data_IF_679511745568
#
_entry.id   IF_679511745568
#
_cell.length_a   1.000
_cell.length_b   1.000
_cell.length_c   1.000
_cell.angle_alpha   90.00
_cell.angle_beta   90.00
_cell.angle_gamma   90.00
#
_symmetry.space_group_name_H-M   'P 1'
#
loop_
_entity.id
_entity.type
_entity.pdbx_description
1 polymer ?
#
# COMPACT_ATOMS: atom_id res chain seq x y z
N UNK A 1 20.31 1.79 2.33
CA UNK A 1 19.90 2.31 0.80
C UNK A 1 19.35 0.77 0.89
N UNK A 2 17.54 1.34 0.33
CA UNK A 2 16.70 -0.24 0.22
C UNK A 2 16.10 -0.70 -1.04
N UNK A 3 17.23 -1.65 -1.31
CA UNK A 3 17.14 -1.89 -2.96
C UNK A 3 15.34 -2.67 -3.03
N UNK A 4 14.64 -1.87 -3.76
CA UNK A 4 13.38 -2.59 -4.40
C UNK A 4 13.33 -3.50 -5.15
N UNK A 5 12.72 -4.35 -5.15
CA UNK A 5 12.68 -5.51 -5.89
C UNK A 5 12.17 -5.38 -7.20
N UNK A 6 12.36 -5.64 -8.32
CA UNK A 6 11.50 -4.77 -9.86
C UNK A 6 10.66 -5.20 -9.89
N UNK A 7 9.38 -4.24 -9.97
CA UNK A 7 8.51 -4.70 -9.95
C UNK A 7 8.38 -4.89 -11.68
N UNK A 8 7.54 -6.19 -12.11
CA UNK A 8 7.44 -7.01 -13.45
C UNK A 8 6.21 -5.93 -14.08
N UNK A 9 6.96 -4.87 -14.74
CA UNK A 9 5.93 -4.32 -15.73
C UNK A 9 5.67 -5.12 -16.51
N UNK A 10 4.58 -5.12 -17.13
CA UNK A 10 4.45 -5.42 -18.66
C UNK A 10 4.02 -4.08 -19.61
N UNK A 11 4.95 -3.80 -20.78
CA UNK A 11 4.56 -2.39 -21.28
C UNK A 11 3.58 -2.91 -22.74
N UNK A 12 2.70 -2.00 -22.61
CA UNK A 12 1.90 -1.58 -23.80
C UNK A 12 2.48 -0.83 -24.54
N UNK A 13 2.77 0.27 -24.58
CA UNK A 13 3.24 1.05 -25.34
C UNK A 13 4.82 1.02 -25.76
N UNK A 14 4.61 1.50 -27.05
CA UNK A 14 5.35 1.57 -28.34
C UNK A 14 6.31 2.58 -27.94
N UNK A 15 7.80 2.04 -26.59
CA UNK A 15 8.66 2.49 -26.19
C UNK A 15 9.75 2.79 -27.45
N UNK A 16 10.16 2.23 -28.72
CA UNK A 16 10.45 2.77 -29.93
C UNK A 16 10.17 4.18 -30.39
N UNK A 17 9.02 4.58 -30.13
CA UNK A 17 8.64 5.99 -29.93
C UNK A 17 9.45 7.28 -29.47
N UNK A 18 10.16 6.58 -28.87
CA UNK A 18 10.97 7.57 -27.97
C UNK A 18 12.50 7.21 -28.81
N UNK A 19 12.95 8.24 -29.41
CA UNK A 19 13.53 8.39 -30.86
C UNK A 19 15.54 7.99 -30.09
N UNK A 20 15.78 8.30 -28.75
CA UNK A 20 17.03 7.80 -28.16
C UNK A 20 16.66 6.69 -27.16
N UNK A 21 17.84 5.53 -27.12
CA UNK A 21 17.91 4.35 -26.44
C UNK A 21 17.79 5.01 -24.66
N UNK A 22 18.38 6.16 -24.34
CA UNK A 22 18.23 6.80 -22.88
C UNK A 22 17.15 7.23 -22.85
N UNK A 23 16.21 8.03 -23.13
CA UNK A 23 15.02 8.01 -23.16
C UNK A 23 14.29 6.99 -22.61
N UNK A 24 14.29 6.12 -23.37
CA UNK A 24 13.65 4.61 -23.65
C UNK A 24 13.70 4.04 -22.12
N UNK A 25 15.05 4.01 -21.61
CA UNK A 25 15.76 3.66 -20.24
C UNK A 25 14.99 4.48 -19.36
N UNK A 26 15.33 5.46 -19.71
CA UNK A 26 14.24 6.54 -18.65
C UNK A 26 13.03 6.95 -18.35
N UNK A 27 12.30 6.43 -19.52
CA UNK A 27 10.59 6.40 -19.39
C UNK A 27 10.56 4.81 -18.73
N UNK A 28 10.93 3.74 -18.84
CA UNK A 28 11.07 2.43 -18.23
C UNK A 28 11.27 3.09 -16.53
N UNK A 29 12.37 3.29 -16.29
CA UNK A 29 12.94 3.80 -15.20
C UNK A 29 11.68 4.68 -14.45
N UNK A 30 11.23 5.61 -14.74
CA UNK A 30 10.89 6.20 -14.24
C UNK A 30 8.86 5.63 -13.80
N UNK A 31 8.67 5.26 -15.29
CA UNK A 31 7.11 3.98 -14.71
C UNK A 31 7.41 3.26 -13.94
N UNK A 32 9.17 2.85 -13.87
CA UNK A 32 9.35 1.86 -12.44
C UNK A 32 9.28 2.26 -11.12
N UNK A 33 9.70 3.37 -10.65
CA UNK A 33 9.57 4.80 -10.10
C UNK A 33 8.69 5.34 -9.50
N UNK A 34 7.48 5.36 -10.41
CA UNK A 34 6.21 5.78 -10.14
C UNK A 34 5.51 4.60 -9.33
N UNK A 35 5.60 3.55 -9.78
CA UNK A 35 4.53 2.38 -9.41
C UNK A 35 5.84 1.95 -7.95
N UNK A 36 6.84 2.21 -7.80
CA UNK A 36 7.56 1.56 -6.40
C UNK A 36 7.08 2.64 -5.01
N UNK A 37 6.89 4.06 -5.53
CA UNK A 37 6.45 5.35 -4.70
C UNK A 37 4.54 5.79 -4.77
N UNK A 38 4.05 5.43 -5.54
CA UNK A 38 2.59 5.89 -5.55
C UNK A 38 1.61 5.54 -4.30
N UNK A 39 2.26 5.58 -3.27
CA UNK A 39 1.05 5.17 -2.34
C UNK A 39 1.49 5.56 -0.87
N UNK A 40 3.02 6.01 -0.44
CA UNK A 40 3.43 6.85 1.07
C UNK A 40 3.12 8.20 1.53
N UNK A 41 3.71 8.91 0.46
CA UNK A 41 3.60 9.97 1.29
C UNK A 41 3.59 11.32 0.17
N UNK A 42 3.18 12.64 0.81
CA UNK A 42 3.52 13.72 -0.42
C UNK A 42 5.05 13.60 -0.58
N UNK A 43 5.97 13.91 0.09
CA UNK A 43 7.20 13.69 -0.68
C UNK A 43 7.36 13.01 -1.86
N UNK A 44 6.78 11.55 -1.84
CA UNK A 44 6.98 10.58 -2.65
C UNK A 44 6.35 11.41 -4.16
N UNK A 45 4.97 11.92 -3.80
CA UNK A 45 4.27 12.28 -5.02
C UNK A 45 5.06 13.64 -5.61
N UNK A 46 5.69 14.29 -4.75
CA UNK A 46 6.52 15.79 -5.42
C UNK A 46 7.78 15.04 -5.99
N UNK A 47 8.11 13.94 -5.80
CA UNK A 47 9.50 13.49 -6.31
C UNK A 47 9.06 12.74 -7.75
N UNK A 48 8.20 12.13 -7.54
CA UNK A 48 7.48 11.36 -8.79
C UNK A 48 6.84 12.35 -9.73
N UNK A 49 6.23 13.78 -9.33
CA UNK A 49 6.04 14.63 -10.54
C UNK A 49 6.97 15.36 -10.84
N UNK A 50 8.77 16.02 -9.95
CA UNK A 50 9.64 16.32 -10.72
C UNK A 50 9.94 15.13 -11.63
N UNK A 51 10.56 13.47 -11.33
CA UNK A 51 10.80 13.11 -12.34
C UNK A 51 10.39 12.69 -13.97
N UNK A 52 8.77 13.07 -14.02
CA UNK A 52 7.74 13.15 -14.72
C UNK A 52 7.66 14.24 -15.51
N UNK A 53 8.28 15.27 -14.48
CA UNK A 53 8.27 17.15 -15.49
C UNK A 53 9.86 17.01 -15.95
N UNK A 54 10.71 16.74 -15.58
CA UNK A 54 12.04 16.02 -16.16
C UNK A 54 12.08 14.96 -17.21
N UNK A 55 11.47 14.45 -17.28
CA UNK A 55 11.22 13.51 -18.44
C UNK A 55 10.47 14.12 -20.05
N UNK A 56 9.78 14.68 -19.05
CA UNK A 56 8.81 16.09 -19.98
C UNK A 56 9.68 16.65 -21.19
N UNK A 57 10.87 17.58 -20.19
CA UNK A 57 11.69 18.02 -21.05
C UNK A 57 12.73 17.65 -21.52
N UNK A 58 12.59 16.17 -21.07
CA UNK A 58 13.74 15.66 -22.28
C UNK A 58 13.32 15.10 -23.50
N UNK A 59 11.75 15.31 -23.09
CA UNK A 59 11.43 14.67 -24.00
C UNK A 59 11.49 15.94 -25.76
N UNK A 60 10.91 16.87 -24.70
CA UNK A 60 10.83 17.81 -25.39
C UNK A 60 11.90 18.37 -26.29
N UNK A 61 13.53 18.40 -25.49
CA UNK A 61 14.58 18.18 -25.94
C UNK A 61 15.02 18.02 -27.19
N UNK A 62 14.58 16.31 -26.61
CA UNK A 62 15.28 14.90 -27.67
C UNK A 62 14.37 14.74 -28.82
N UNK A 63 13.15 14.85 -28.86
CA UNK A 63 12.23 14.16 -29.55
C UNK A 63 11.55 15.14 -30.45
N UNK A 64 11.34 15.17 -31.71
CA UNK A 64 10.73 16.08 -32.82
C UNK A 64 9.52 16.59 -32.31
N UNK A 65 8.63 15.37 -31.72
CA UNK A 65 7.09 14.95 -31.00
C UNK A 65 6.87 15.06 -29.88
N UNK A 66 8.17 15.66 -29.30
CA UNK A 66 8.29 14.55 -27.51
C UNK A 66 7.17 14.95 -26.51
N UNK A 67 6.24 16.41 -26.49
CA UNK A 67 5.13 16.72 -26.04
C UNK A 67 4.19 15.47 -26.66
N UNK A 68 3.62 15.17 -27.62
CA UNK A 68 2.46 14.43 -28.29
C UNK A 68 3.39 12.78 -27.39
N UNK A 69 4.11 12.42 -27.99
CA UNK A 69 4.76 11.02 -27.42
C UNK A 69 4.50 10.86 -26.16
N UNK A 70 5.16 12.49 -24.87
CA UNK A 70 5.17 11.87 -23.51
C UNK A 70 3.50 12.03 -23.17
N UNK A 71 2.53 12.61 -23.92
CA UNK A 71 1.21 13.25 -23.59
C UNK A 71 0.69 11.44 -24.29
N UNK A 72 1.07 10.74 -24.57
CA UNK A 72 0.15 9.69 -24.85
C UNK A 72 1.10 8.32 -24.44
N UNK A 73 2.21 8.27 -24.29
CA UNK A 73 2.67 7.72 -23.01
C UNK A 73 2.34 7.72 -21.40
N UNK A 74 2.18 8.79 -21.34
CA UNK A 74 1.50 9.21 -19.51
C UNK A 74 0.20 8.72 -20.02
N UNK A 75 -0.53 8.37 -20.79
CA UNK A 75 -1.96 8.01 -21.20
C UNK A 75 -2.24 6.49 -21.42
N UNK A 76 -1.20 5.98 -21.83
CA UNK A 76 -0.68 4.51 -22.25
C UNK A 76 -1.65 3.57 -21.05
N UNK A 77 -1.55 2.26 -21.46
CA UNK A 77 -2.12 1.15 -20.28
C UNK A 77 -0.88 0.86 -19.22
N UNK A 78 0.22 1.48 -19.45
CA UNK A 78 1.49 1.15 -18.55
C UNK A 78 0.88 1.93 -17.42
N UNK A 79 0.58 2.51 -17.03
CA UNK A 79 0.40 3.78 -16.15
C UNK A 79 -1.18 2.68 -14.76
N UNK A 80 -1.95 2.31 -16.29
CA UNK A 80 -2.93 1.53 -15.25
C UNK A 80 -4.43 2.17 -14.64
N UNK A 81 -4.64 1.95 -14.18
CA UNK A 81 -5.55 3.02 -12.91
C UNK A 81 -5.05 3.68 -12.40
N UNK A 82 -3.46 4.39 -12.26
CA UNK A 82 -2.59 5.28 -11.41
C UNK A 82 -2.71 6.48 -12.58
N UNK A 83 -3.37 6.16 -14.05
CA UNK A 83 -3.32 7.40 -14.82
C UNK A 83 -3.52 8.97 -14.23
N UNK A 84 -4.20 8.76 -13.62
CA UNK A 84 -4.76 10.53 -12.91
C UNK A 84 -3.55 10.27 -11.51
N UNK A 85 -3.28 9.83 -11.38
CA UNK A 85 -1.96 9.89 -10.06
C UNK A 85 -1.09 10.54 -11.09
N UNK A 86 -0.31 9.99 -12.04
CA UNK A 86 0.51 10.48 -12.59
C UNK A 86 0.53 12.43 -13.14
N UNK A 87 -0.57 12.50 -13.82
CA UNK A 87 -0.90 13.53 -13.95
C UNK A 87 -0.87 14.27 -12.62
N UNK A 88 -2.19 13.88 -11.89
CA UNK A 88 -2.12 15.29 -10.73
C UNK A 88 -0.72 15.03 -9.80
N UNK A 89 0.20 14.42 -9.93
CA UNK A 89 1.79 14.59 -9.54
C UNK A 89 2.39 15.77 -10.22
N UNK A 90 2.38 15.35 -11.24
CA UNK A 90 2.70 16.89 -12.11
C UNK A 90 2.31 18.11 -11.89
N UNK A 91 1.03 18.11 -11.51
CA UNK A 91 0.14 19.06 -11.42
C UNK A 91 0.40 19.63 -10.01
N UNK A 92 0.63 18.55 -9.25
CA UNK A 92 1.24 19.13 -7.28
C UNK A 92 2.50 19.80 -7.79
N UNK A 93 3.14 19.29 -8.02
CA UNK A 93 4.58 19.43 -8.36
C UNK A 93 4.99 21.02 -8.90
N UNK A 94 4.50 20.87 -10.02
CA UNK A 94 4.40 22.47 -10.48
C UNK A 94 3.35 23.30 -9.69
N UNK A 95 2.81 23.01 -8.94
CA UNK A 95 2.38 24.38 -8.15
C UNK A 95 3.51 24.67 -6.69
N UNK A 96 3.50 23.14 -6.28
CA UNK A 96 4.38 23.55 -4.86
C UNK A 96 5.73 24.26 -5.48
N UNK A 97 6.47 23.74 -6.47
CA UNK A 97 7.50 24.43 -6.58
C UNK A 97 7.39 26.20 -6.96
N UNK A 98 6.25 26.81 -6.85
CA UNK A 98 6.04 27.96 -7.30
C UNK A 98 5.63 29.07 -5.83
N UNK A 99 5.39 28.16 -4.75
CA UNK A 99 5.31 28.30 -3.54
C UNK A 99 6.88 28.90 -2.71
N UNK A 100 6.05 29.63 -1.92
CA UNK A 100 7.69 30.35 -0.85
C UNK A 100 8.21 28.74 -0.11
N UNK A 101 9.82 28.96 0.22
CA UNK A 101 10.01 27.77 0.85
C UNK A 101 9.05 28.08 2.22
N UNK A 102 8.65 29.02 3.17
CA UNK A 102 8.16 28.55 4.45
C UNK A 102 6.66 27.91 3.82
N UNK A 103 5.48 28.51 2.92
CA UNK A 103 4.50 27.51 2.64
C UNK A 103 4.82 25.88 2.25
N UNK A 104 6.15 25.90 1.81
CA UNK A 104 6.93 24.34 1.18
C UNK A 104 6.81 23.74 2.23
N UNK A 105 7.37 24.25 3.23
CA UNK A 105 7.95 23.51 4.60
C UNK A 105 6.22 23.28 5.40
N UNK A 106 5.60 24.51 5.67
CA UNK A 106 4.53 24.07 5.97
C UNK A 106 3.32 23.08 5.51
N UNK A 107 3.58 22.85 4.07
CA UNK A 107 2.53 21.74 3.64
C UNK A 107 3.15 20.31 4.07
N UNK A 108 4.41 20.38 3.80
CA UNK A 108 5.12 19.38 3.79
C UNK A 108 5.00 18.76 5.35
N UNK A 109 4.85 19.86 6.52
CA UNK A 109 4.35 19.02 7.72
C UNK A 109 3.60 18.32 7.89
N UNK A 110 2.15 18.78 7.13
CA UNK A 110 1.30 18.76 7.63
C UNK A 110 0.04 18.06 6.67
N UNK A 111 0.88 17.95 5.09
CA UNK A 111 -0.27 17.11 4.41
C UNK A 111 0.22 15.18 3.82
N UNK A 112 1.22 14.87 4.80
CA UNK A 112 1.97 13.57 4.45
C UNK A 112 1.40 12.55 4.12
N UNK A 113 -0.19 12.57 4.65
CA UNK A 113 -0.79 11.42 4.61
C UNK A 113 -2.50 11.97 4.11
N UNK A 114 -2.34 13.05 3.04
CA UNK A 114 -3.89 13.75 2.34
C UNK A 114 -3.74 12.57 0.87
N UNK A 115 -5.00 12.25 0.34
CA UNK A 115 -4.81 11.45 -0.63
C UNK A 115 -4.90 12.78 -1.58
N UNK A 116 -4.39 12.04 -2.92
CA UNK A 116 -3.62 13.01 -4.30
C UNK A 116 -5.18 13.74 -4.62
N UNK A 117 -6.31 13.21 -4.16
CA UNK A 117 -7.68 14.21 -4.96
C UNK A 117 -7.29 15.40 -3.70
N UNK A 118 -7.19 15.33 -2.90
CA UNK A 118 -7.54 16.40 -1.83
C UNK A 118 -6.51 17.60 -2.13
N UNK A 119 -5.24 16.63 -2.54
CA UNK A 119 -4.03 17.53 -2.49
C UNK A 119 -4.04 18.15 -3.93
N UNK A 120 -4.62 17.58 -5.20
CA UNK A 120 -5.19 18.18 -6.24
C UNK A 120 -5.81 19.61 -6.09
N UNK A 121 -7.18 19.74 -5.02
CA UNK A 121 -7.71 20.69 -5.17
C UNK A 121 -7.07 21.23 -4.35
N UNK A 122 -5.99 21.25 -3.47
CA UNK A 122 -5.35 22.25 -2.73
C UNK A 122 -4.57 23.11 -3.57
N UNK A 123 -4.13 22.71 -5.31
CA UNK A 123 -3.53 23.52 -5.67
C UNK A 123 -4.64 24.68 -6.53
N UNK A 124 -6.04 24.70 -6.62
CA UNK A 124 -6.74 25.75 -6.57
C UNK A 124 -7.13 26.38 -5.65
N UNK A 125 -6.52 26.64 -4.77
CA UNK A 125 -7.17 27.53 -3.62
C UNK A 125 -5.87 28.65 -3.40
N UNK A 126 -6.55 29.80 -2.74
CA UNK A 126 -5.47 30.84 -2.90
C UNK A 126 -4.20 30.58 -1.94
N UNK A 127 -3.36 31.38 -1.93
CA UNK A 127 -2.08 31.19 -0.82
C UNK A 127 -2.77 30.95 0.37
N UNK A 128 -3.01 32.12 0.97
CA UNK A 128 -3.48 32.38 2.36
C UNK A 128 -4.51 31.43 3.02
N UNK A 129 -5.31 30.99 1.99
CA UNK A 129 -6.15 29.76 2.52
C UNK A 129 -5.91 28.72 2.20
N UNK A 130 -4.76 28.02 1.60
CA UNK A 130 -3.91 27.08 1.89
C UNK A 130 -3.22 27.28 3.08
N UNK A 131 -2.89 27.78 3.78
CA UNK A 131 -2.27 28.21 5.26
C UNK A 131 -3.08 27.33 5.96
N UNK A 132 -4.06 27.60 6.24
CA UNK A 132 -5.30 27.75 7.21
C UNK A 132 -6.12 26.35 7.06
N UNK A 133 -6.44 25.80 5.28
CA UNK A 133 -6.46 24.72 5.45
C UNK A 133 -5.51 23.30 6.30
N UNK A 134 -4.01 23.64 5.43
CA UNK A 134 -3.36 22.87 6.01
C UNK A 134 -3.08 22.78 7.71
N UNK A 135 -3.43 23.47 8.37
CA UNK A 135 -2.68 23.74 9.80
C UNK A 135 -4.17 23.06 10.41
N UNK A 136 -5.72 22.90 9.76
CA UNK A 136 -6.75 22.46 10.59
C UNK A 136 -6.63 20.87 10.51
N UNK A 137 -5.59 20.12 10.02
CA UNK A 137 -5.56 18.84 9.68
C UNK A 137 -6.15 17.96 8.98
N UNK A 138 -6.06 17.11 8.76
CA UNK A 138 -6.56 16.12 7.18
C UNK A 138 -7.90 16.38 6.70
N UNK A 139 -8.13 16.54 5.59
CA UNK A 139 -9.15 17.67 5.10
C UNK A 139 -9.39 16.42 3.59
N UNK A 140 -10.74 16.06 3.45
CA UNK A 140 -11.17 15.43 2.32
C UNK A 140 -10.96 16.66 1.30
N UNK A 141 -11.14 16.21 -0.14
CA UNK A 141 -11.49 16.65 -1.47
C UNK A 141 -12.65 17.86 -1.37
N UNK A 142 -13.67 16.78 -1.14
CA UNK A 142 -14.46 17.60 -0.90
C UNK A 142 -14.70 18.82 -0.03
N UNK A 143 -13.97 19.14 1.49
CA UNK A 143 -13.73 19.59 2.30
C UNK A 143 -12.98 21.08 1.94
N UNK A 144 -11.61 20.16 1.06
CA UNK A 144 -10.82 21.49 0.40
C UNK A 144 -11.28 22.81 -0.61
N UNK A 145 -12.60 21.90 -1.17
CA UNK A 145 -13.48 22.50 -2.14
C UNK A 145 -14.44 23.53 -1.49
N UNK A 146 -15.06 23.18 -0.98
CA UNK A 146 -15.94 23.53 -0.19
C UNK A 146 -15.60 24.77 0.66
N UNK A 147 -14.16 24.85 1.16
CA UNK A 147 -13.74 25.70 1.69
C UNK A 147 -13.22 26.66 1.08
N UNK A 148 -12.05 26.58 -0.57
CA UNK A 148 -12.23 27.21 -1.51
C UNK A 148 -13.05 27.72 -2.33
N UNK A 149 -14.55 27.42 -2.39
CA UNK A 149 -15.31 28.01 -2.86
C UNK A 149 -16.04 29.06 -1.91
N UNK A 150 -16.59 28.82 -0.48
CA UNK A 150 -16.69 29.85 0.75
C UNK A 150 -15.23 30.71 0.82
N UNK A 151 -14.52 30.62 0.61
CA UNK A 151 -13.59 31.76 0.75
C UNK A 151 -13.52 33.19 -0.49
N UNK A 152 -13.82 32.79 -1.68
CA UNK A 152 -14.13 33.75 -3.03
C UNK A 152 -15.54 33.93 -3.20
N UNK A 153 -16.57 33.51 -2.37
CA UNK A 153 -17.90 34.72 -2.11
C UNK A 153 -17.69 35.47 -0.78
N UNK A 154 -16.67 35.71 -0.01
CA UNK A 154 -16.82 36.56 1.11
C UNK A 154 -16.67 38.32 0.45
N UNK A 155 -16.00 38.28 -0.92
CA UNK A 155 -15.32 39.71 -1.42
C UNK A 155 -16.41 40.05 -2.59
N UNK A 156 -18.31 39.79 -2.39
CA UNK A 156 -18.85 40.46 -2.93
C UNK A 156 -20.21 40.43 -2.27
N UNK A 157 -19.78 42.10 -1.58
CA UNK A 157 -21.51 42.60 -1.83
C UNK A 157 -22.51 42.37 -0.65
N UNK A 158 -22.28 42.62 0.62
CA UNK A 158 -22.71 42.83 1.69
C UNK A 158 -24.19 44.42 1.17
N UNK A 159 -25.66 43.56 0.75
CA UNK A 159 -26.28 44.09 0.67
C UNK A 159 -27.76 43.58 1.45
N UNK A 160 -28.10 43.69 2.68
CA UNK A 160 -29.19 43.50 3.69
C UNK A 160 -30.01 44.97 2.81
N UNK A 161 -31.23 44.70 2.50
CA UNK A 161 -31.88 44.97 3.56
C UNK A 161 -33.70 44.46 3.09
N UNK A 162 -34.99 44.89 3.71
CA UNK A 162 -35.41 44.02 4.64
C UNK A 162 -37.61 43.20 4.04
N UNK A 163 -38.01 42.55 5.00
CA UNK A 163 -39.54 42.36 4.78
C UNK A 163 -40.58 43.61 5.14
N UNK A 164 -41.39 43.76 4.66
CA UNK A 164 -42.30 44.95 5.09
C UNK A 164 -43.39 44.06 4.67
N UNK A 165 -44.37 43.23 5.78
CA UNK A 165 -46.36 43.91 5.63
C UNK A 165 -46.61 45.06 5.79
N UNK A 166 -47.52 45.51 5.34
CA UNK A 166 -48.45 46.11 5.04
C UNK A 166 -49.65 45.92 4.52
N UNK A 167 -51.32 45.24 4.80
CA UNK A 167 -52.35 45.32 4.62
C UNK A 167 -52.89 46.68 3.77
N UNK A 168 -53.70 46.82 2.71
CA UNK A 168 -54.64 47.33 2.87
C UNK A 168 -55.27 47.15 1.49
N UNK A 169 -56.50 46.72 1.17
CA UNK A 169 -57.86 46.90 0.15
C UNK A 169 -58.47 47.49 0.61
N UNK A 170 -59.57 48.54 -0.17
CA UNK A 170 -60.49 48.02 -1.16
C UNK A 170 -60.21 49.02 -2.43
N UNK A 171 -60.74 48.10 -3.54
CA UNK A 171 -61.30 48.46 -4.62
C UNK A 171 -61.66 47.10 -5.52
N UNK A 172 -63.03 46.96 -6.00
CA UNK A 172 -63.29 45.83 -6.62
C UNK A 172 -63.33 46.24 -7.90
N UNK A 173 -62.54 45.22 -9.02
CA UNK A 173 -62.75 45.08 -9.77
C UNK A 173 -62.87 43.17 -10.05
N UNK A 174 -63.64 42.72 -11.11
CA UNK A 174 -63.35 41.41 -11.43
C UNK A 174 -62.51 40.80 -11.08
N UNK A 175 -62.88 39.25 -10.60
CA UNK A 175 -61.99 38.03 -9.74
C UNK A 175 -60.58 37.65 -10.99
N UNK A 176 -59.31 38.25 -10.97
CA UNK A 176 -58.31 38.23 -11.43
C UNK A 176 -57.84 36.99 -10.97
N UNK A 177 -57.85 36.24 -11.75
CA UNK A 177 -56.71 35.01 -11.32
C UNK A 177 -55.44 34.87 -11.08
N UNK A 178 -55.38 34.69 -9.79
CA UNK A 178 -53.91 35.03 -8.97
C UNK A 178 -53.20 33.54 -8.95
N UNK A 179 -52.08 33.17 -8.75
CA UNK A 179 -51.31 32.03 -8.23
C UNK A 179 -51.67 31.94 -6.69
N UNK A 180 -52.11 30.75 -6.40
CA UNK A 180 -52.12 30.17 -5.40
C UNK A 180 -54.03 30.32 -5.13
N UNK A 181 -54.52 30.78 -6.34
CA UNK A 181 -56.14 30.40 -6.13
C UNK A 181 -56.30 28.94 -6.39
N UNK A 182 -57.66 28.64 -6.27
CA UNK A 182 -58.06 27.09 -6.70
C UNK A 182 -59.22 27.35 -7.38
N UNK A 183 -59.16 26.46 -9.06
CA UNK A 183 -59.69 26.79 -9.99
C UNK A 183 -60.48 24.90 -10.17
N UNK A 184 -61.57 25.08 -10.85
CA UNK A 184 -62.08 24.21 -11.47
C UNK A 184 -61.63 24.36 -13.30
N UNK A 185 -62.04 23.74 -14.28
CA UNK A 185 -61.59 23.84 -15.53
C UNK A 185 -62.71 23.16 -16.27
N UNK A 186 -63.32 24.49 -16.94
CA UNK A 186 -64.83 24.54 -17.50
C UNK A 186 -64.64 24.04 -18.80
N UNK A 187 -63.58 24.30 -19.47
CA UNK A 187 -63.59 23.92 -21.09
C UNK A 187 -62.17 23.69 -21.68
N UNK A 188 -62.09 22.18 -21.75
CA UNK A 188 -60.49 21.92 -21.98
C UNK A 188 -60.42 20.40 -23.44
N UNK A 189 -59.68 20.55 -24.19
CA UNK A 189 -60.10 19.87 -25.30
C UNK A 189 -58.92 18.52 -24.55
N UNK A 190 -58.48 18.62 -23.63
CA UNK A 190 -57.68 17.22 -23.14
C UNK A 190 -58.66 16.45 -22.33
N UNK A 191 -59.76 16.59 -21.64
CA UNK A 191 -60.63 16.10 -20.68
C UNK A 191 -60.33 16.17 -19.44
N UNK A 192 -59.95 17.25 -18.68
CA UNK A 192 -60.22 18.13 -17.76
C UNK A 192 -60.96 19.12 -17.49
N UNK A 193 -62.33 19.05 -17.79
CA UNK A 193 -63.43 19.77 -17.90
C UNK A 193 -63.99 18.98 -16.41
N UNK A 194 -64.04 19.74 -15.40
CA UNK A 194 -64.87 19.38 -14.33
C UNK A 194 -63.59 19.29 -12.43
N UNK A 195 -62.08 18.60 -13.39
CA UNK A 195 -61.21 18.63 -12.24
C UNK A 195 -61.13 20.31 -11.38
N UNK A 196 -60.57 20.08 -10.48
CA UNK A 196 -60.06 20.75 -9.42
C UNK A 196 -58.36 20.95 -9.57
N UNK A 197 -58.27 22.23 -9.30
CA UNK A 197 -56.75 22.46 -9.06
C UNK A 197 -56.13 23.73 -8.37
N UNK A 198 -54.83 23.63 -8.42
CA UNK A 198 -54.26 24.94 -8.53
C UNK A 198 -53.47 25.57 -9.35
N UNK A 199 -53.48 27.09 -8.98
CA UNK A 199 -52.54 27.81 -10.10
C UNK A 199 -51.17 27.87 -9.23
N UNK A 200 -50.46 27.27 -10.05
CA UNK A 200 -49.14 27.62 -9.81
C UNK A 200 -47.94 28.82 -9.75
N UNK A 201 -48.57 28.63 -11.31
CA UNK A 201 -48.15 30.66 -12.18
C UNK A 201 -48.56 30.82 -13.33
N UNK A 202 -48.11 32.12 -13.84
CA UNK A 202 -48.92 32.53 -14.72
C UNK A 202 -47.41 33.14 -15.41
N UNK A 203 -47.48 32.83 -17.00
CA UNK A 203 -46.62 33.18 -18.27
C UNK A 203 -47.90 33.39 -19.18
N UNK A 204 -47.13 34.83 -19.68
CA UNK A 204 -47.94 35.65 -21.36
C UNK A 204 -49.20 35.44 -21.55
N UNK A 205 -50.05 35.47 -19.77
CA UNK A 205 -51.64 35.44 -19.92
C UNK A 205 -52.36 33.90 -19.87
N UNK A 206 -51.35 33.25 -19.72
CA UNK A 206 -51.63 31.86 -19.79
C UNK A 206 -51.40 31.44 -17.96
N UNK A 207 -51.82 29.92 -17.25
CA UNK A 207 -52.07 29.66 -16.48
C UNK A 207 -51.30 28.07 -16.13
N UNK A 208 -50.15 28.01 -15.50
CA UNK A 208 -49.67 26.72 -14.94
C UNK A 208 -50.47 26.16 -14.21
N UNK A 209 -51.10 25.26 -14.40
CA UNK A 209 -52.55 24.31 -13.02
C UNK A 209 -52.06 23.29 -12.77
N UNK A 210 -51.74 23.13 -11.45
CA UNK A 210 -51.89 21.43 -10.58
C UNK A 210 -52.74 21.25 -10.35
N UNK A 211 -53.64 19.59 -10.98
CA UNK A 211 -54.64 19.66 -10.72
C UNK A 211 -54.44 18.57 -9.82
N UNK A 212 -56.04 18.55 -8.94
CA UNK A 212 -55.65 17.41 -7.85
C UNK A 212 -55.75 15.85 -8.14
N UNK A 213 -56.58 15.76 -9.45
CA UNK A 213 -56.40 14.39 -9.46
C UNK A 213 -54.84 13.90 -10.11
N UNK A 214 -54.18 14.72 -10.90
CA UNK A 214 -52.75 13.85 -11.23
C UNK A 214 -51.89 14.25 -9.85
N UNK A 215 -51.73 15.15 -8.66
CA UNK A 215 -51.21 14.45 -7.84
C UNK A 215 -51.70 13.36 -7.36
N UNK A 216 -53.38 13.03 -6.87
CA UNK A 216 -54.03 11.94 -6.50
C UNK A 216 -53.35 10.56 -6.87
N UNK A 217 -52.75 10.46 -8.09
CA UNK A 217 -52.10 9.45 -8.96
C UNK A 217 -50.46 9.34 -8.43
N UNK A 218 -49.88 10.52 -7.80
CA UNK A 218 -48.44 10.49 -7.93
C UNK A 218 -47.51 11.27 -8.82
N UNK A 219 -48.68 12.23 -9.74
CA UNK A 219 -48.02 12.87 -11.17
C UNK A 219 -47.86 14.22 -10.55
N UNK A 220 -46.39 15.13 -10.68
CA UNK A 220 -46.51 16.20 -11.19
C UNK A 220 -46.24 17.40 -12.18
N UNK A 221 -47.46 16.70 -12.61
CA UNK A 221 -47.65 17.05 -14.30
C UNK A 221 -48.45 18.53 -13.74
N UNK A 222 -47.98 19.23 -14.42
CA UNK A 222 -48.78 21.05 -14.69
C UNK A 222 -49.02 21.08 -15.95
N UNK A 223 -50.39 21.61 -16.00
CA UNK A 223 -51.30 21.85 -17.48
C UNK A 223 -51.57 23.32 -17.62
N UNK A 224 -51.06 23.76 -19.00
CA UNK A 224 -51.16 24.97 -19.35
C UNK A 224 -52.91 25.21 -19.45
N UNK A 225 -53.33 26.18 -19.24
CA UNK A 225 -54.63 26.77 -19.59
C UNK A 225 -55.11 28.05 -19.32
N UNK A 226 -55.84 28.31 -20.38
CA UNK A 226 -56.42 29.78 -20.70
C UNK A 226 -57.13 30.07 -19.59
N UNK A 227 -57.02 31.73 -19.81
CA UNK A 227 -58.32 32.68 -18.71
C UNK A 227 -59.42 32.06 -18.62
N UNK A 228 -60.28 31.76 -20.15
CA UNK A 228 -61.38 30.89 -20.42
C UNK A 228 -61.87 29.49 -20.17
N UNK A 229 -60.68 28.57 -19.96
CA UNK A 229 -60.75 27.79 -19.63
C UNK A 229 -60.77 27.00 -18.14
N UNK A 230 -60.64 27.98 -17.27
CA UNK A 230 -60.85 27.88 -15.80
C UNK A 230 -61.70 29.03 -14.92
N UNK A 231 -62.46 28.26 -13.58
CA UNK A 231 -63.08 29.41 -12.97
C UNK A 231 -62.56 29.21 -11.92
N UNK A 232 -63.15 30.08 -10.49
CA UNK A 232 -62.54 30.33 -9.10
C UNK A 232 -63.51 28.86 -8.65
N UNK A 233 -62.87 27.87 -7.91
CA UNK A 233 -63.71 27.15 -7.19
C UNK A 233 -64.44 27.84 -6.59
N UNK A 234 -65.78 28.01 -6.49
CA UNK A 234 -67.05 28.89 -5.45
C UNK A 234 -66.90 27.68 -4.43
N UNK A 235 -67.11 28.35 -3.45
CA UNK A 235 -67.14 27.40 -2.12
C UNK A 235 -68.52 27.17 -1.90
N UNK A 236 -68.90 25.97 -2.45
CA UNK A 236 -70.07 25.81 -2.07
C UNK A 236 -70.31 24.96 -0.53
N UNK A 237 -71.39 25.27 -0.02
CA UNK A 237 -71.43 25.15 1.36
C UNK A 237 -71.98 24.00 1.65
N UNK A 238 -71.11 22.92 2.10
CA UNK A 238 -71.07 21.50 2.13
C UNK A 238 -72.40 21.04 3.15
N UNK A 239 -72.93 20.26 1.62
CA UNK A 239 -74.34 19.99 2.31
C UNK A 239 -73.84 18.63 3.58
N UNK A 240 -74.77 18.48 4.47
CA UNK A 240 -74.85 17.91 5.51
C UNK A 240 -75.06 16.38 4.79
N UNK A 241 -74.14 15.48 5.44
CA UNK A 241 -74.42 13.90 5.13
C UNK A 241 -74.50 13.23 6.34
N UNK A 242 -75.27 12.23 6.48
CA UNK A 242 -75.70 11.74 7.68
C UNK A 242 -74.70 10.59 8.52
N UNK A 243 -74.70 10.96 9.69
CA UNK A 243 -75.09 10.24 11.07
C UNK A 243 -74.02 9.31 10.94
N UNK A 244 -72.73 9.12 10.98
CA UNK A 244 -71.06 8.27 11.52
C UNK A 244 -71.24 8.80 12.57
N UNK A 245 -71.21 7.68 13.83
CA UNK A 245 -70.71 8.30 15.52
C UNK A 245 -69.99 9.73 15.37
N UNK A 246 -70.05 10.40 15.11
CA UNK A 246 -69.28 11.59 15.72
C UNK A 246 -68.70 11.18 17.03
N UNK A 247 -67.27 11.09 16.59
CA UNK A 247 -66.18 11.19 17.78
C UNK A 247 -66.42 12.68 18.50
N UNK A 248 -66.17 12.58 19.55
CA UNK A 248 -66.47 14.13 20.23
C UNK A 248 -65.04 14.71 19.94
N UNK A 249 -65.00 15.98 20.27
CA UNK A 249 -63.69 16.76 20.06
C UNK A 249 -62.05 16.18 20.83
N UNK A 250 -62.68 15.24 21.64
CA UNK A 250 -62.07 15.04 23.12
C UNK A 250 -61.71 13.91 22.17
N UNK A 251 -62.19 12.74 21.76
CA UNK A 251 -62.02 11.49 21.50
C UNK A 251 -61.54 11.49 20.30
N UNK A 252 -60.71 12.29 19.38
CA UNK A 252 -60.46 12.61 18.29
C UNK A 252 -58.77 12.88 18.84
N UNK A 253 -58.84 14.07 19.62
CA UNK A 253 -57.44 14.33 20.23
C UNK A 253 -56.81 13.44 20.91
N UNK A 254 -57.75 12.48 21.55
CA UNK A 254 -56.91 10.98 22.34
C UNK A 254 -56.67 10.16 20.94
N UNK A 255 -57.36 9.78 20.02
CA UNK A 255 -56.69 9.39 18.88
C UNK A 255 -55.80 9.77 18.05
N UNK A 256 -55.69 11.28 18.15
CA UNK A 256 -54.52 11.70 17.62
C UNK A 256 -53.44 11.03 17.97
N UNK A 257 -53.11 11.64 19.43
CA UNK A 257 -52.48 11.29 20.27
C UNK A 257 -52.06 10.04 20.31
N UNK A 258 -53.01 9.37 20.83
CA UNK A 258 -52.38 7.89 20.62
C UNK A 258 -51.81 7.11 19.22
N UNK A 259 -52.40 8.13 17.98
CA UNK A 259 -51.30 7.33 16.83
C UNK A 259 -50.09 7.73 16.65
N UNK A 260 -50.00 9.22 16.96
CA UNK A 260 -49.00 9.94 17.11
C UNK A 260 -47.75 9.50 18.18
N UNK A 261 -48.39 8.71 19.08
CA UNK A 261 -47.41 8.08 19.83
C UNK A 261 -47.11 6.50 19.58
N UNK A 262 -48.21 5.98 19.06
CA UNK A 262 -47.62 4.74 18.33
C UNK A 262 -46.37 4.70 16.76
N UNK A 263 -47.02 5.92 16.12
CA UNK A 263 -45.73 6.15 15.16
C UNK A 263 -44.94 6.14 15.76
N UNK A 264 -44.35 6.73 16.78
CA UNK A 264 -43.47 7.52 17.37
C UNK A 264 -42.44 6.25 18.00
N UNK A 265 -43.24 4.92 18.51
CA UNK A 265 -42.57 4.18 19.02
C UNK A 265 -41.93 3.09 17.63
N UNK A 266 -43.09 2.81 16.88
CA UNK A 266 -42.47 1.92 15.58
C UNK A 266 -41.25 2.65 14.55
N UNK A 267 -41.40 3.88 14.62
CA UNK A 267 -40.39 5.02 14.15
C UNK A 267 -38.87 4.59 15.15
N UNK A 268 -38.88 4.60 16.75
CA UNK A 268 -37.88 5.03 17.27
C UNK A 268 -37.56 3.02 16.83
N UNK A 269 -38.22 2.00 16.92
CA UNK A 269 -37.56 0.16 16.73
C UNK A 269 -37.83 0.10 15.52
N UNK A 270 -38.07 0.91 14.52
CA UNK A 270 -37.51 0.49 12.81
C UNK A 270 -35.96 1.16 13.10
N UNK A 271 -35.87 2.32 13.20
CA UNK A 271 -34.27 3.20 13.58
C UNK A 271 -33.34 2.02 14.64
N UNK A 272 -33.86 1.71 15.70
CA UNK A 272 -33.23 1.13 16.41
C UNK A 272 -32.61 -0.83 15.33
N UNK A 273 -33.45 -1.22 15.08
CA UNK A 273 -33.17 -1.99 13.83
C UNK A 273 -32.25 -1.77 12.64
N UNK A 274 -32.14 -1.01 12.22
CA UNK A 274 -31.00 -0.42 11.17
C UNK A 274 -29.79 0.01 11.92
N UNK A 275 -29.90 0.33 13.23
CA UNK A 275 -28.83 0.37 14.09
C UNK A 275 -27.85 -0.40 14.15
N UNK A 276 -28.22 -1.94 14.38
CA UNK A 276 -28.80 -3.17 14.73
C UNK A 276 -27.67 -3.55 13.35
N UNK A 277 -28.74 -3.27 12.14
CA UNK A 277 -28.74 -4.02 10.87
C UNK A 277 -26.81 -3.06 10.52
N UNK A 278 -26.62 -2.48 10.62
CA UNK A 278 -25.22 -1.61 9.69
C UNK A 278 -24.12 -1.44 11.32
N UNK A 279 -24.52 -1.95 12.31
CA UNK A 279 -23.48 -2.30 13.35
C UNK A 279 -23.00 -3.56 13.09
N UNK A 280 -23.28 -4.58 12.51
CA UNK A 280 -22.85 -5.79 12.11
C UNK A 280 -22.69 -5.90 11.23
N UNK A 281 -23.40 -5.40 10.20
CA UNK A 281 -22.37 -5.19 8.73
C UNK A 281 -21.19 -4.38 8.64
N UNK A 282 -21.04 -3.21 9.64
CA UNK A 282 -19.66 -2.72 9.80
C UNK A 282 -18.54 -3.86 11.17
N UNK A 283 -19.23 -4.92 11.56
CA UNK A 283 -18.18 -5.62 12.21
C UNK A 283 -17.98 -7.17 11.03
N UNK A 284 -19.07 -7.49 10.24
CA UNK A 284 -18.44 -8.24 9.33
C UNK A 284 -17.49 -7.50 8.11
N UNK A 285 -17.59 -6.38 7.89
CA UNK A 285 -16.34 -5.92 7.06
C UNK A 285 -15.01 -5.83 7.46
N UNK A 286 -15.39 -5.57 8.73
CA UNK A 286 -13.80 -5.36 10.01
C UNK A 286 -13.07 -6.27 10.16
N UNK A 287 -13.86 -7.90 9.91
CA UNK A 287 -13.49 -8.61 10.43
C UNK A 287 -13.02 -9.07 9.06
N UNK A 288 -13.49 -9.34 7.76
CA UNK A 288 -13.06 -9.25 6.37
C UNK A 288 -11.71 -8.63 6.41
N UNK A 289 -11.27 -7.38 6.67
CA UNK A 289 -10.34 -6.54 6.38
C UNK A 289 -9.49 -7.27 7.24
N UNK A 290 -9.13 -7.64 8.52
CA UNK A 290 -8.52 -8.18 9.59
C UNK A 290 -8.35 -9.67 8.67
N UNK A 291 -8.81 -9.98 8.39
CA UNK A 291 -8.77 -11.58 7.64
C UNK A 291 -7.96 -11.81 6.39
N UNK A 292 -8.17 -10.78 5.17
CA UNK A 292 -7.07 -10.26 4.63
C UNK A 292 -6.17 -9.07 4.51
N UNK A 293 -5.38 -8.62 6.02
CA UNK A 293 -4.28 -8.02 6.16
C UNK A 293 -3.54 -9.65 6.92
N UNK A 294 -4.32 -10.36 7.69
CA UNK A 294 -3.83 -10.83 8.18
C UNK A 294 -3.16 -12.23 7.16
N UNK A 295 -3.44 -12.60 5.57
CA UNK A 295 -3.69 -13.07 4.64
C UNK A 295 -2.38 -12.56 4.10
N UNK A 296 -2.47 -11.21 4.14
CA UNK A 296 -0.75 -10.85 3.15
C UNK A 296 0.06 -10.90 3.90
N UNK A 297 -0.31 -10.22 5.38
CA UNK A 297 1.20 -10.85 6.22
C UNK A 297 1.73 -11.85 6.14
N UNK A 298 0.99 -12.84 5.74
CA UNK A 298 1.55 -14.47 5.86
C UNK A 298 2.52 -14.91 4.63
N UNK A 299 1.78 -13.84 3.57
CA UNK A 299 2.36 -13.88 2.12
C UNK A 299 3.75 -13.49 2.15
N UNK A 300 4.16 -12.24 2.91
CA UNK A 300 4.92 -11.38 3.11
C UNK A 300 5.88 -12.57 3.68
N UNK A 301 5.45 -13.06 4.59
CA UNK A 301 6.91 -13.99 5.74
C UNK A 301 7.16 -14.70 4.85
N UNK A 302 5.98 -15.46 3.75
CA UNK A 302 6.64 -16.70 3.21
C UNK A 302 7.81 -16.51 1.78
N UNK A 303 7.02 -14.81 1.31
CA UNK A 303 8.27 -14.66 0.22
C UNK A 303 9.66 -14.23 1.00
N UNK A 304 9.51 -13.98 2.33
CA UNK A 304 10.63 -13.33 2.99
C UNK A 304 12.16 -14.40 3.46
N UNK A 305 11.06 -15.70 3.75
CA UNK A 305 11.46 -16.54 3.53
C UNK A 305 12.15 -17.16 2.48
N UNK A 306 11.75 -17.58 1.56
CA UNK A 306 12.13 -17.98 -0.03
C UNK A 306 13.49 -17.43 -0.43
N UNK A 307 12.69 -16.04 -0.21
CA UNK A 307 14.26 -15.20 -0.32
C UNK A 307 15.44 -15.10 0.08
N UNK A 308 15.46 -15.10 1.71
CA UNK A 308 16.27 -15.65 2.41
C UNK A 308 17.23 -17.02 1.98
N UNK A 309 16.56 -17.47 1.92
CA UNK A 309 16.62 -19.40 0.90
C UNK A 309 17.33 -19.28 -0.37
N UNK A 310 16.79 -18.61 -1.22
CA UNK A 310 17.55 -18.42 -2.45
C UNK A 310 18.71 -17.37 -2.39
N UNK A 311 19.04 -16.56 -1.28
CA UNK A 311 20.28 -15.96 -0.98
C UNK A 311 21.23 -17.05 -0.63
N UNK A 312 20.68 -17.68 0.51
CA UNK A 312 21.78 -18.66 0.99
C UNK A 312 22.22 -19.89 -0.31
N UNK A 313 21.55 -19.80 -0.97
CA UNK A 313 21.80 -21.07 -2.26
C UNK A 313 22.84 -20.21 -3.28
N UNK A 314 22.75 -19.04 -3.44
CA UNK A 314 23.58 -17.91 -4.16
C UNK A 314 25.18 -17.97 -3.76
N UNK A 315 25.26 -17.62 -2.22
CA UNK A 315 26.23 -17.66 -1.65
C UNK A 315 27.14 -18.88 -1.58
N UNK A 316 26.28 -20.20 -1.42
CA UNK A 316 26.65 -21.34 -1.63
C UNK A 316 27.31 -21.35 -2.99
N UNK A 317 26.79 -21.09 -4.10
CA UNK A 317 27.21 -21.22 -5.34
C UNK A 317 28.43 -20.28 -5.52
N UNK A 318 28.43 -19.17 -4.86
CA UNK A 318 29.47 -18.32 -5.24
C UNK A 318 30.88 -18.62 -4.42
N UNK A 319 30.45 -19.41 -2.84
CA UNK A 319 31.48 -19.83 -2.40
C UNK A 319 32.59 -21.17 -3.55
N UNK A 320 31.55 -21.87 -4.46
CA UNK A 320 32.02 -23.39 -4.82
C UNK A 320 32.60 -22.15 -5.95
N UNK A 321 32.28 -21.52 -6.99
CA UNK A 321 33.08 -20.84 -7.95
C UNK A 321 33.99 -19.81 -7.62
N UNK A 322 33.90 -19.40 -6.36
CA UNK A 322 35.66 -18.71 -5.91
C UNK A 322 36.82 -20.29 -5.51
N UNK A 323 36.15 -21.24 -4.95
CA UNK A 323 37.04 -22.38 -4.67
C UNK A 323 37.58 -22.83 -6.29
N UNK A 324 36.71 -22.84 -7.33
CA UNK A 324 37.23 -23.37 -8.93
C UNK A 324 38.16 -22.22 -9.40
N UNK A 325 37.92 -20.86 -8.91
CA UNK A 325 38.66 -19.90 -8.88
C UNK A 325 40.33 -20.27 -8.73
N UNK A 326 40.37 -20.50 -7.08
CA UNK A 326 41.67 -20.65 -6.39
C UNK A 326 42.22 -21.75 -7.04
N UNK A 327 41.25 -23.01 -7.46
CA UNK A 327 42.02 -24.14 -8.02
C UNK A 327 43.09 -23.39 -9.50
N UNK A 328 41.84 -23.12 -10.32
CA UNK A 328 42.58 -22.59 -11.44
C UNK A 328 43.85 -21.80 -11.45
N UNK A 329 43.50 -20.76 -10.56
CA UNK A 329 45.19 -20.02 -9.70
C UNK A 329 46.55 -20.70 -9.77
N UNK A 330 46.07 -21.68 -8.99
CA UNK A 330 47.02 -22.72 -8.38
C UNK A 330 47.63 -23.35 -9.50
N UNK A 331 46.78 -24.20 -10.63
CA UNK A 331 46.91 -24.75 -11.96
C UNK A 331 47.54 -23.93 -12.58
N UNK A 332 47.72 -22.62 -12.92
CA UNK A 332 48.29 -21.10 -13.49
C UNK A 332 49.66 -21.26 -13.32
N UNK A 333 49.82 -21.02 -11.80
CA UNK A 333 51.10 -20.95 -11.10
C UNK A 333 52.04 -22.45 -11.50
N UNK A 334 51.58 -23.33 -11.46
CA UNK A 334 52.11 -24.74 -11.19
C UNK A 334 52.48 -24.75 -13.45
N UNK A 335 51.71 -24.25 -14.00
CA UNK A 335 52.18 -24.28 -15.35
C UNK A 335 52.95 -23.47 -15.69
N UNK A 336 53.01 -22.02 -15.01
CA UNK A 336 54.48 -21.29 -15.49
C UNK A 336 55.34 -21.82 -14.86
N UNK A 337 55.16 -23.08 -13.38
CA UNK A 337 56.82 -23.01 -12.82
C UNK A 337 57.44 -24.17 -13.61
N UNK A 338 56.27 -24.78 -14.56
CA UNK A 338 56.65 -26.13 -15.56
C UNK A 338 57.27 -25.51 -16.84
N UNK A 339 56.73 -24.75 -17.37
CA UNK A 339 57.01 -23.81 -18.45
C UNK A 339 58.60 -23.05 -18.38
N UNK A 340 58.98 -22.91 -17.19
CA UNK A 340 60.38 -22.11 -16.54
C UNK A 340 61.24 -23.21 -16.83
N UNK A 341 61.10 -24.45 -16.11
CA UNK A 341 61.70 -25.74 -15.67
C UNK A 341 62.28 -26.36 -17.26
N UNK A 342 61.38 -26.48 -17.91
CA UNK A 342 61.33 -26.83 -19.96
C UNK A 342 62.27 -26.06 -20.07
N UNK A 343 62.01 -24.81 -20.13
CA UNK A 343 63.15 -23.55 -20.93
C UNK A 343 64.58 -23.63 -20.13
N UNK A 344 65.00 -24.09 -18.59
CA UNK A 344 65.83 -24.31 -18.12
C UNK A 344 66.46 -25.58 -18.61
N UNK A 345 65.69 -26.74 -18.84
CA UNK A 345 66.66 -27.82 -19.26
C UNK A 345 66.66 -27.92 -20.82
N UNK A 346 65.77 -27.33 -21.28
CA UNK A 346 66.29 -27.05 -23.08
C UNK A 346 67.75 -26.00 -23.17
N UNK A 347 67.71 -24.89 -22.17
CA UNK A 347 69.11 -24.31 -22.06
C UNK A 347 70.30 -25.24 -21.58
N UNK A 348 69.80 -26.03 -20.49
CA UNK A 348 71.01 -27.19 -20.44
C UNK A 348 71.26 -28.37 -21.03
N UNK A 349 70.14 -28.67 -22.47
CA UNK A 349 70.71 -29.64 -23.31
C UNK A 349 71.50 -28.92 -24.29
N UNK A 350 71.11 -27.33 -24.49
CA UNK A 350 71.87 -26.45 -26.01
C UNK A 350 73.51 -26.17 -25.51
N UNK A 351 73.44 -26.28 -23.99
CA UNK A 351 74.88 -26.09 -23.15
C UNK A 351 75.64 -27.36 -23.31
N UNK A 352 75.08 -28.36 -22.73
CA UNK A 352 75.60 -30.17 -23.39
C UNK A 352 75.69 -30.47 -24.71
N UNK A 353 74.65 -29.85 -25.59
CA UNK A 353 75.13 -30.51 -26.71
C UNK A 353 76.14 -29.31 -27.70
N UNK A 354 76.51 -27.91 -27.33
CA UNK A 354 77.31 -27.65 -27.35
C UNK A 354 79.27 -27.97 -26.74
N UNK A 355 78.88 -28.44 -26.54
CA UNK A 355 80.02 -28.83 -25.72
C UNK A 355 80.99 -30.48 -25.44
N UNK A 356 80.90 -31.10 -27.10
CA UNK A 356 80.47 -32.05 -27.42
C UNK A 356 82.27 -32.88 -27.13
N UNK A 357 83.12 -32.31 -26.56
CA UNK A 357 84.67 -32.99 -26.34
C UNK A 357 84.76 -33.05 -24.63
N UNK A 358 84.40 -33.39 -23.51
CA UNK A 358 85.11 -33.36 -22.45
C UNK A 358 84.07 -33.79 -21.12
N UNK A 359 83.19 -34.86 -21.35
CA UNK A 359 81.96 -35.10 -20.90
C UNK A 359 81.61 -36.38 -19.54
N UNK A 360 82.87 -36.99 -19.65
CA UNK A 360 82.93 -37.98 -18.58
C UNK A 360 83.26 -37.97 -17.23
N UNK A 361 84.21 -36.85 -16.64
CA UNK A 361 84.57 -36.40 -15.14
C UNK A 361 83.88 -35.58 -14.50
N UNK A 362 83.32 -34.83 -15.34
CA UNK A 362 83.11 -33.12 -14.60
C UNK A 362 81.57 -33.68 -14.23
N UNK A 363 80.47 -34.31 -14.81
CA UNK A 363 79.36 -33.60 -14.96
C UNK A 363 78.60 -34.72 -13.49
N UNK A 364 78.99 -35.78 -13.37
CA UNK A 364 79.26 -36.58 -11.91
C UNK A 364 79.29 -34.95 -10.32
N UNK A 365 80.08 -34.52 -10.55
CA UNK A 365 80.56 -33.86 -9.17
C UNK A 365 79.64 -32.54 -9.54
N UNK A 366 80.01 -31.58 -10.61
CA UNK A 366 78.82 -30.44 -11.23
C UNK A 366 77.33 -30.52 -11.00
N UNK A 367 76.87 -32.03 -11.46
CA UNK A 367 75.22 -32.45 -10.96
C UNK A 367 74.53 -32.91 -9.66
N UNK A 368 75.61 -33.30 -9.00
CA UNK A 368 75.78 -33.60 -7.71
C UNK A 368 75.54 -32.39 -6.45
N UNK A 369 76.18 -31.13 -6.70
CA UNK A 369 76.08 -30.13 -6.53
C UNK A 369 75.11 -29.10 -6.96
N UNK A 370 74.46 -29.14 -7.63
CA UNK A 370 73.56 -28.20 -8.17
C UNK A 370 72.16 -28.94 -7.78
N UNK A 371 72.27 -30.51 -8.34
CA UNK A 371 70.99 -31.37 -7.54
C UNK A 371 70.77 -31.21 -6.12
N UNK A 372 72.32 -30.85 -4.97
CA UNK A 372 72.07 -30.84 -3.56
C UNK A 372 71.67 -29.20 -3.06
N UNK A 373 72.02 -28.30 -4.16
CA UNK A 373 71.49 -27.02 -3.74
C UNK A 373 70.42 -26.90 -4.03
N UNK A 374 69.85 -27.07 -5.06
CA UNK A 374 67.70 -27.19 -5.67
C UNK A 374 67.25 -27.74 -4.81
N UNK A 375 67.78 -29.21 -4.33
CA UNK A 375 67.04 -30.13 -3.08
C UNK A 375 67.07 -28.89 -1.84
N UNK A 376 68.19 -28.23 -1.52
CA UNK A 376 68.37 -27.40 -0.31
C UNK A 376 67.67 -26.32 -0.31
N UNK A 377 67.68 -25.74 -1.16
CA UNK A 377 66.55 -24.62 -1.62
C UNK A 377 64.94 -24.88 -1.68
N UNK A 378 64.46 -25.98 -2.09
CA UNK A 378 63.26 -26.67 -1.84
C UNK A 378 62.98 -26.73 -0.47
N UNK A 379 63.60 -27.31 0.13
CA UNK A 379 63.09 -28.18 1.36
C UNK A 379 63.21 -27.45 2.66
N UNK A 380 63.79 -26.43 2.58
CA UNK A 380 63.78 -25.28 3.76
C UNK A 380 62.68 -24.88 3.79
N UNK A 381 61.91 -23.73 2.76
CA UNK A 381 60.42 -23.49 2.61
C UNK A 381 59.48 -24.26 2.67
N UNK A 382 59.72 -25.78 2.20
CA UNK A 382 58.58 -26.76 2.76
C UNK A 382 58.63 -27.26 4.47
N UNK A 383 60.18 -26.93 4.72
CA UNK A 383 59.82 -27.53 6.14
C UNK A 383 59.17 -25.79 7.07
N UNK A 384 59.41 -25.18 6.60
CA UNK A 384 59.10 -23.58 7.13
C UNK A 384 57.07 -23.60 6.90
N UNK A 385 56.91 -24.23 6.22
CA UNK A 385 55.90 -24.09 5.82
C UNK A 385 54.79 -25.44 6.82
N UNK A 386 55.54 -26.76 6.89
CA UNK A 386 55.22 -27.62 8.25
C UNK A 386 54.96 -27.34 9.45
N UNK A 387 55.96 -26.30 9.94
CA UNK A 387 56.15 -26.04 10.90
C UNK A 387 55.27 -25.07 11.33
N UNK A 388 54.91 -23.90 10.52
CA UNK A 388 53.37 -23.20 10.43
C UNK A 388 52.44 -23.70 10.42
N UNK A 389 52.19 -24.94 9.82
CA UNK A 389 51.26 -25.56 9.51
C UNK A 389 50.69 -26.61 11.05
N UNK A 390 51.52 -26.75 11.67
CA UNK A 390 52.07 -27.72 12.76
C UNK A 390 51.76 -26.34 14.18
N UNK A 391 51.97 -25.01 14.03
CA UNK A 391 51.83 -24.33 14.91
C UNK A 391 50.20 -23.58 14.40
N UNK A 392 49.37 -23.44 13.56
CA UNK A 392 48.53 -23.32 13.52
C UNK A 392 47.70 -24.14 13.86
N UNK A 393 47.75 -25.66 13.45
CA UNK A 393 47.12 -26.95 13.91
C UNK A 393 46.98 -26.82 15.67
N UNK A 394 48.17 -26.60 16.02
CA UNK A 394 48.48 -26.22 17.70
C UNK A 394 47.64 -25.20 17.92
N UNK A 395 47.42 -24.15 18.06
CA UNK A 395 46.59 -23.33 18.21
C UNK A 395 44.84 -23.12 17.69
N UNK A 396 44.53 -24.27 16.73
CA UNK A 396 43.07 -24.28 16.52
C UNK A 396 43.04 -25.26 17.57
N UNK A 397 43.67 -26.20 17.90
CA UNK A 397 43.24 -27.45 18.98
C UNK A 397 42.97 -26.54 20.32
N UNK A 398 43.93 -25.69 20.53
CA UNK A 398 43.59 -25.14 21.73
C UNK A 398 42.10 -24.27 22.05
N UNK A 399 42.15 -23.50 20.36
CA UNK A 399 40.76 -22.56 20.22
C UNK A 399 39.46 -23.78 20.79
N UNK A 400 39.60 -25.25 19.81
CA UNK A 400 38.75 -26.12 19.96
C UNK A 400 38.07 -26.50 22.05
N UNK A 401 39.32 -26.40 22.40
CA UNK A 401 39.46 -27.09 23.80
C UNK A 401 38.67 -25.87 24.90
N UNK A 402 38.93 -24.78 24.21
CA UNK A 402 38.39 -23.43 25.17
C UNK A 402 37.12 -23.69 24.50
N UNK A 403 36.53 -23.52 23.52
CA UNK A 403 34.75 -23.27 22.96
C UNK A 403 34.30 -24.61 23.42
N UNK A 404 34.68 -25.64 23.71
CA UNK A 404 34.15 -26.63 24.53
C UNK A 404 33.78 -26.74 25.67
N UNK A 405 35.23 -26.38 26.42
CA UNK A 405 34.91 -25.66 27.72
C UNK A 405 33.84 -24.53 28.35
N UNK A 406 33.75 -23.68 26.96
CA UNK A 406 32.53 -22.57 27.87
C UNK A 406 31.01 -22.80 27.25
N UNK A 407 31.07 -23.95 26.05
CA UNK A 407 29.97 -24.20 25.87
C UNK A 407 29.49 -25.25 26.60
N UNK A 408 30.15 -26.02 27.36
CA UNK A 408 29.49 -27.03 28.80
C UNK A 408 29.00 -26.41 30.06
N UNK A 409 29.81 -24.94 29.99
CA UNK A 409 29.29 -24.23 31.26
C UNK A 409 27.77 -23.59 30.98
N UNK A 410 27.86 -23.40 29.55
CA UNK A 410 26.68 -22.49 29.65
C UNK A 410 25.13 -23.73 29.29
N UNK A 411 25.61 -24.83 28.94
CA UNK A 411 24.51 -25.84 28.75
C UNK A 411 24.41 -26.79 30.23
N UNK A 412 25.03 -26.51 31.02
CA UNK A 412 24.88 -26.91 32.51
C UNK A 412 24.31 -25.92 33.43
N UNK A 413 24.27 -24.75 32.92
CA UNK A 413 23.58 -23.40 33.34
C UNK A 413 22.36 -23.59 33.06
N UNK A 414 22.04 -23.38 31.87
CA UNK A 414 20.78 -23.92 31.37
C UNK A 414 19.63 -24.80 31.60
N UNK A 415 20.66 -25.96 31.81
CA UNK A 415 20.00 -27.31 32.50
C UNK A 415 19.53 -27.35 33.55
N UNK A 416 20.13 -26.29 34.82
CA UNK A 416 20.28 -26.07 35.91
C UNK A 416 18.64 -25.26 36.35
N UNK A 417 18.91 -24.10 35.52
CA UNK A 417 18.13 -23.51 35.19
C UNK A 417 16.13 -24.24 34.95
N UNK A 418 16.20 -24.96 33.92
CA UNK A 418 15.44 -25.38 33.52
C UNK A 418 14.94 -26.84 34.29
N UNK A 419 16.19 -27.20 35.38
CA UNK A 419 15.51 -28.24 36.42
C UNK A 419 14.95 -27.47 37.60
N UNK A 420 15.25 -26.86 37.96
CA UNK A 420 14.58 -25.66 39.12
C UNK A 420 13.36 -25.51 38.63
N UNK A 421 13.24 -25.34 37.22
CA UNK A 421 12.06 -24.98 37.00
C UNK A 421 11.15 -25.86 36.97
N UNK A 422 11.39 -27.17 36.51
CA UNK A 422 10.40 -28.54 36.52
C UNK A 422 10.22 -29.01 37.88
N UNK A 423 11.18 -28.76 38.79
CA UNK A 423 11.18 -28.84 39.83
C UNK A 423 10.13 -28.14 40.81
N UNK A 424 10.06 -27.14 40.42
CA UNK A 424 9.14 -25.82 41.09
C UNK A 424 7.43 -26.14 40.42
N UNK A 425 7.91 -26.75 39.36
CA UNK A 425 5.80 -26.62 38.70
C UNK A 425 6.10 -28.21 38.51
N UNK A 426 6.63 -29.54 39.18
CA UNK A 426 6.35 -30.44 39.82
C UNK A 426 6.34 -31.49 38.68
N UNK A 427 7.36 -31.20 37.65
CA UNK A 427 7.89 -31.92 36.77
C UNK A 427 8.48 -33.32 37.05
N UNK A 428 7.49 -34.41 36.58
CA UNK A 428 8.09 -35.66 37.06
C UNK A 428 9.70 -35.84 36.50
N UNK A 429 10.26 -36.30 37.94
CA UNK A 429 11.82 -36.78 37.08
C UNK A 429 12.74 -35.47 36.79
N UNK A 430 12.01 -34.48 36.72
CA UNK A 430 13.11 -32.75 37.02
C UNK A 430 13.19 -32.40 38.36
N UNK A 431 14.67 -32.44 38.37
CA UNK A 431 15.74 -31.53 39.70
C UNK A 431 16.47 -30.31 39.46
N UNK A 432 16.61 -29.60 40.27
CA UNK A 432 18.05 -28.64 40.04
C UNK A 432 19.42 -29.74 39.57
N UNK A 433 19.57 -30.63 39.63
CA UNK A 433 20.77 -31.89 39.40
C UNK A 433 20.41 -31.97 38.17
N UNK A 434 19.48 -31.99 37.07
CA UNK A 434 19.15 -32.42 35.98
C UNK A 434 17.56 -33.00 36.23
N UNK A 435 17.50 -34.00 35.21
CA UNK A 435 16.59 -35.17 34.70
C UNK A 435 16.87 -36.50 35.08
N UNK A 436 16.12 -37.01 35.75
CA UNK A 436 15.89 -38.48 35.78
C UNK A 436 15.24 -39.10 34.99
N UNK A 437 15.48 -39.84 33.84
CA UNK A 437 14.83 -40.80 33.25
C UNK A 437 13.70 -41.61 33.77
N UNK A 438 12.68 -42.12 32.47
CA UNK A 438 11.87 -43.14 33.13
C UNK A 438 12.58 -44.97 33.27
N UNK A 439 13.99 -44.69 32.85
CA UNK A 439 14.89 -46.20 33.21
C UNK A 439 15.35 -45.82 34.87
N UNK A 440 15.08 -44.72 35.57
CA UNK A 440 16.12 -44.17 36.52
C UNK A 440 17.23 -44.01 36.50
N UNK A 441 17.79 -43.17 35.49
CA UNK A 441 19.37 -43.16 35.09
C UNK A 441 19.16 -41.40 35.14
N UNK A 442 19.84 -40.99 35.87
CA UNK A 442 19.92 -39.30 36.30
C UNK A 442 20.90 -38.78 35.05
N UNK A 443 20.04 -38.18 33.98
CA UNK A 443 20.86 -37.63 32.90
C UNK A 443 21.57 -36.11 33.49
N UNK A 444 22.33 -35.43 33.02
CA UNK A 444 22.85 -33.74 33.42
C UNK A 444 23.40 -33.21 31.84
N UNK A 445 23.38 -32.15 32.16
CA UNK A 445 23.75 -31.32 30.67
C UNK A 445 22.58 -31.09 30.07
N UNK A 446 22.99 -31.08 28.86
CA UNK A 446 22.35 -31.24 27.67
C UNK A 446 21.79 -32.39 27.31
N UNK A 447 22.25 -33.74 27.54
CA UNK A 447 21.51 -34.90 27.62
C UNK A 447 20.15 -35.12 28.40
N UNK A 448 19.80 -34.66 29.61
CA UNK A 448 18.91 -34.28 30.18
C UNK A 448 17.67 -33.52 29.93
N UNK A 449 18.28 -32.99 28.41
CA UNK A 449 16.77 -32.60 27.55
C UNK A 449 16.37 -33.75 26.70
N UNK A 450 17.37 -33.83 26.23
CA UNK A 450 17.25 -35.09 25.05
C UNK A 450 16.51 -35.99 25.61
N UNK A 451 17.06 -36.72 26.52
CA UNK A 451 16.59 -37.80 27.45
C UNK A 451 14.95 -37.13 27.76
N UNK A 452 14.56 -36.41 28.19
CA UNK A 452 13.53 -35.63 28.35
C UNK A 452 12.37 -35.92 27.35
N UNK A 453 12.72 -35.37 26.46
CA UNK A 453 12.07 -35.13 25.20
C UNK A 453 11.71 -36.85 24.70
N UNK A 454 12.48 -37.73 24.61
CA UNK A 454 12.55 -39.56 24.31
C UNK A 454 11.71 -39.75 25.22
N UNK A 455 11.19 -39.40 26.95
CA UNK A 455 10.57 -40.24 27.66
C UNK A 455 9.35 -39.55 27.25
N UNK A 456 8.99 -37.84 26.80
CA UNK A 456 8.11 -37.81 26.63
C UNK A 456 7.48 -38.24 25.36
N UNK A 457 8.08 -38.49 24.43
CA UNK A 457 7.77 -38.99 22.86
C UNK A 457 7.30 -40.52 23.45
N UNK A 458 7.94 -41.45 24.19
CA UNK A 458 7.34 -42.62 24.14
C UNK A 458 6.25 -42.67 24.95
N UNK A 459 6.08 -41.44 26.40
CA UNK A 459 4.67 -41.63 27.09
C UNK A 459 3.16 -41.17 26.14
N UNK A 460 3.87 -40.33 24.78
CA UNK A 460 2.45 -40.06 23.99
C UNK A 460 3.09 -40.12 22.17
N UNK A 461 2.52 -41.46 22.31
CA UNK A 461 2.70 -41.85 20.81
C UNK A 461 2.05 -41.44 19.76
N UNK A 462 0.95 -41.21 19.93
CA UNK A 462 -0.43 -40.48 19.29
C UNK A 462 0.00 -39.24 18.90
N UNK A 463 1.20 -38.38 18.93
CA UNK A 463 1.46 -37.02 18.24
C UNK A 463 2.16 -36.71 17.53
N UNK A 464 2.79 -38.42 16.74
CA UNK A 464 3.82 -38.38 15.50
C UNK A 464 3.54 -37.94 14.37
N UNK A 465 2.58 -37.01 14.16
CA UNK A 465 2.06 -36.15 12.81
C UNK A 465 1.48 -34.77 13.09
N UNK A 466 1.69 -34.17 13.73
CA UNK A 466 1.58 -32.48 13.24
C UNK A 466 3.03 -32.36 12.83
N UNK A 467 3.13 -32.37 11.73
CA UNK A 467 4.54 -31.42 11.65
C UNK A 467 4.23 -30.17 11.45
N UNK A 468 4.83 -29.40 12.19
CA UNK A 468 4.37 -27.84 12.28
C UNK A 468 5.38 -27.73 11.17
N UNK A 469 4.45 -27.56 9.75
CA UNK A 469 5.07 -26.83 8.92
C UNK A 469 5.68 -25.30 8.92
N UNK A 470 7.11 -25.17 9.25
CA UNK A 470 7.90 -24.12 9.28
C UNK A 470 8.01 -23.49 7.78
#
# INVERSE_FOLDING_TARGET
MLQTVPFALNYTFDYDRFTKPDLQAKAKSTLGNFFGFVRQTFDGLIEIGRSLQDFYFDCLAFCSNGKKVFEEWLSSDDFGASKYIAKSAIEIYAWFEKLPARSQRLIRQNVQNWSVSALRQLTKVSHDLVKELVRSGKKTAAQVKEEGESGRQGERGNKQVPSEEVSQTPALPTPELAPGMRIVVKEDDMGWVGHSGIIMSKKEGEFWVLLDHTVSQGMEVKNLLKPHQIEPEAQQPVRKINSQELFTAVEVEQKIADAIAQHNQEKAESEQGRFIEIRDAALQAAKREIQAAQEYSRAISAMSFANAQKNQDLLAQLSAKDEEVRSLQTLQTRNQQLEQRVTELEKALEYSNSRTDNWENTLNKQAARVVNKELEKTIEPLMREVDRLNSVLSQKEQELVRLQMSNNRESDAVVAEFGEIGERFGWQGWSSRGYRAASGMLCTGIEAISQFIDDLKASYPSHQQQEIAF
#
